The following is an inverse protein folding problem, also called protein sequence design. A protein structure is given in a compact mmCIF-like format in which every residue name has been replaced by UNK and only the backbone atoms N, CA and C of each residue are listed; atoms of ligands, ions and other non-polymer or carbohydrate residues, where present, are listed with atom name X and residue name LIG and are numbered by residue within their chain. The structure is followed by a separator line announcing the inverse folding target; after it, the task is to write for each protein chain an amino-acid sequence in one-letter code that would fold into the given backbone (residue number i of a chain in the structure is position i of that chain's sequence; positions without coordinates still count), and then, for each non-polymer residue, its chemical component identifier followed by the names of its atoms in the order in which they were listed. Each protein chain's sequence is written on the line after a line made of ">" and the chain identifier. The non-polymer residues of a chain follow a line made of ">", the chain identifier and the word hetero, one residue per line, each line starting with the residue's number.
data_IF_703533526754
#
_entry.id   IF_703533526754
#
_cell.length_a   1.000
_cell.length_b   1.000
_cell.length_c   1.000
_cell.angle_alpha   90.00
_cell.angle_beta   90.00
_cell.angle_gamma   90.00
#
_symmetry.space_group_name_H-M   'P 1'
#
loop_
_entity.id
_entity.type
_entity.pdbx_description
1 polymer ?
#
# COMPACT_ATOMS: atom_id res chain seq x y z
N UNK A 1 -15.26 -0.34 -6.78
CA UNK A 1 -16.28 -0.03 -6.05
C UNK A 1 -17.51 1.24 -5.96
N UNK A 2 -16.88 2.41 -6.65
CA UNK A 2 -17.73 2.73 -6.58
C UNK A 2 -18.81 2.17 -8.42
N UNK A 3 -18.41 1.71 -9.39
CA UNK A 3 -18.79 1.33 -10.67
C UNK A 3 -20.01 0.40 -9.71
N UNK A 4 -19.94 -0.49 -8.68
CA UNK A 4 -20.77 -1.54 -8.36
C UNK A 4 -21.92 -1.28 -7.89
N UNK A 5 -21.88 -0.33 -7.26
CA UNK A 5 -22.81 0.71 -6.43
C UNK A 5 -23.59 1.77 -7.31
N UNK A 6 -22.96 2.44 -8.28
CA UNK A 6 -23.74 3.16 -9.31
C UNK A 6 -24.48 2.27 -10.18
N UNK A 7 -23.85 0.76 -10.37
CA UNK A 7 -24.57 -0.34 -11.40
C UNK A 7 -26.19 -1.18 -10.61
N UNK A 8 -25.91 -1.41 -9.54
CA UNK A 8 -26.80 -1.71 -8.44
C UNK A 8 -27.71 -0.74 -8.61
N UNK A 9 -27.48 0.83 -8.38
CA UNK A 9 -28.60 1.50 -7.82
C UNK A 9 -29.51 1.94 -9.50
N UNK A 10 -28.89 1.54 -10.58
CA UNK A 10 -29.03 1.62 -12.01
C UNK A 10 -29.67 0.22 -12.16
N UNK A 11 -30.06 -0.46 -10.88
CA UNK A 11 -31.05 -2.22 -11.34
C UNK A 11 -30.12 -3.27 -12.19
N UNK A 12 -28.63 -2.62 -12.71
CA UNK A 12 -28.13 -3.43 -13.63
C UNK A 12 -27.22 -4.53 -12.73
N UNK A 13 -27.72 -6.29 -13.46
CA UNK A 13 -26.63 -7.33 -12.28
C UNK A 13 -25.72 -7.17 -12.50
N UNK A 14 -24.70 -7.36 -11.54
CA UNK A 14 -23.11 -7.37 -11.75
C UNK A 14 -22.93 -8.32 -10.52
N UNK A 15 -21.95 -8.82 -11.38
CA UNK A 15 -20.60 -9.98 -10.56
C UNK A 15 -19.15 -9.69 -10.48
N UNK A 16 -18.73 -9.88 -9.43
CA UNK A 16 -17.07 -9.17 -8.99
C UNK A 16 -16.24 -10.38 -9.20
N UNK A 17 -15.46 -10.43 -9.88
CA UNK A 17 -14.55 -11.80 -10.05
C UNK A 17 -13.04 -11.27 -9.26
N UNK A 18 -12.95 -11.89 -8.03
CA UNK A 18 -11.44 -11.65 -7.73
C UNK A 18 -10.50 -11.89 -8.93
N UNK A 19 -9.39 -10.98 -8.63
CA UNK A 19 -7.87 -10.78 -9.51
C UNK A 19 -7.15 -11.28 -8.40
N UNK A 20 -5.67 -11.36 -9.06
CA UNK A 20 -4.03 -11.09 -8.57
C UNK A 20 -4.24 -9.76 -8.40
N UNK A 21 -3.97 -9.21 -7.66
CA UNK A 21 -3.39 -7.72 -7.41
C UNK A 21 -1.88 -7.77 -7.34
N UNK A 22 -1.33 -6.21 -7.94
CA UNK A 22 0.44 -5.82 -8.25
C UNK A 22 0.46 -5.89 -6.46
N UNK A 23 0.16 -5.52 -5.56
CA UNK A 23 0.48 -5.88 -4.22
C UNK A 23 1.37 -6.72 -4.24
N UNK A 24 0.62 -8.22 -4.38
CA UNK A 24 1.32 -9.54 -4.09
C UNK A 24 2.23 -9.98 -5.67
N UNK A 25 1.72 -9.89 -6.83
CA UNK A 25 2.69 -10.37 -7.59
C UNK A 25 3.74 -9.14 -8.24
N UNK A 26 3.41 -8.49 -8.25
CA UNK A 26 5.16 -7.49 -8.54
C UNK A 26 5.97 -7.85 -7.62
N UNK A 27 6.21 -7.81 -6.21
CA UNK A 27 7.22 -8.42 -5.67
C UNK A 27 7.57 -9.47 -5.31
N UNK A 28 6.57 -10.87 -5.69
CA UNK A 28 6.99 -12.24 -6.28
C UNK A 28 7.57 -12.13 -7.75
N UNK A 29 7.74 -11.19 -8.20
CA UNK A 29 8.20 -11.32 -9.55
C UNK A 29 9.70 -11.13 -9.51
N UNK A 30 10.01 -10.19 -8.47
CA UNK A 30 11.27 -9.69 -7.76
C UNK A 30 11.76 -10.76 -6.89
N UNK A 31 10.95 -12.34 -6.22
CA UNK A 31 11.45 -13.17 -5.98
C UNK A 31 11.37 -12.27 -4.37
N UNK A 32 10.92 -11.43 -4.24
CA UNK A 32 10.16 -10.72 -2.82
C UNK A 32 9.51 -11.21 -2.52
N UNK A 33 9.03 -12.15 -0.84
CA UNK A 33 8.00 -12.46 -0.59
C UNK A 33 6.99 -11.28 -0.01
N UNK A 34 6.11 -10.75 0.42
CA UNK A 34 5.64 -9.99 0.90
C UNK A 34 5.25 -10.56 2.42
N UNK A 35 5.76 -11.72 3.33
CA UNK A 35 5.40 -12.37 4.39
C UNK A 35 6.66 -12.96 4.48
N UNK A 36 7.50 -13.16 5.17
CA UNK A 36 8.51 -14.04 5.70
C UNK A 36 8.54 -14.78 7.46
N UNK A 37 8.81 -15.76 7.43
CA UNK A 37 8.50 -16.32 8.38
C UNK A 37 10.14 -15.52 9.19
N UNK A 38 9.75 -15.13 10.62
CA UNK A 38 11.31 -14.83 11.29
C UNK A 38 11.86 -13.40 10.69
N UNK A 39 11.02 -12.42 9.82
CA UNK A 39 11.35 -11.05 9.07
C UNK A 39 9.94 -10.52 9.23
N UNK A 40 9.19 -10.40 8.57
CA UNK A 40 8.05 -10.17 8.20
C UNK A 40 6.62 -11.13 8.90
N UNK A 41 5.65 -10.81 9.38
CA UNK A 41 4.38 -11.30 9.93
C UNK A 41 3.18 -10.24 9.72
N UNK A 42 3.53 -8.84 9.02
CA UNK A 42 2.48 -8.20 8.84
C UNK A 42 2.95 -7.40 7.14
N UNK A 43 1.77 -7.30 6.65
CA UNK A 43 1.33 -6.33 5.47
C UNK A 43 0.80 -5.69 5.38
N UNK A 44 1.13 -3.88 5.12
CA UNK A 44 0.86 -2.97 5.02
C UNK A 44 0.42 -2.73 3.37
N UNK A 45 -0.81 -2.50 3.21
CA UNK A 45 -1.16 -1.86 1.40
C UNK A 45 -1.58 -0.50 1.77
N UNK A 46 -0.62 0.31 0.97
CA UNK A 46 -1.18 1.73 1.05
C UNK A 46 -1.46 2.97 0.14
N UNK A 47 -2.04 3.65 -0.18
CA UNK A 47 -2.50 4.27 -1.04
C UNK A 47 -1.21 5.21 -1.40
N UNK A 48 0.19 5.47 -2.42
CA UNK A 48 0.82 6.65 -2.37
C UNK A 48 0.05 8.12 -3.10
N UNK A 49 -0.68 8.12 -3.48
CA UNK A 49 -1.66 9.12 -4.40
C UNK A 49 -2.62 9.58 -3.22
N UNK A 50 -2.18 10.64 -1.98
CA UNK A 50 -3.41 10.85 -1.71
C UNK A 50 -4.16 12.03 -2.10
N UNK A 51 -5.52 12.54 -2.37
CA UNK A 51 -5.95 13.85 -2.22
C UNK A 51 -5.00 14.71 -2.40
N UNK A 52 -5.50 16.08 -2.78
CA UNK A 52 -4.53 17.09 -2.97
C UNK A 52 -4.78 17.76 -1.50
N UNK A 53 -2.85 18.36 -1.24
CA UNK A 53 -3.27 18.74 0.42
C UNK A 53 -3.06 18.15 1.25
N UNK A 54 -3.38 16.43 0.98
CA UNK A 54 -3.24 15.70 2.14
C UNK A 54 -1.66 15.16 1.98
N UNK A 55 -1.53 14.40 3.29
CA UNK A 55 0.40 13.74 3.61
C UNK A 55 -0.31 12.52 3.02
N UNK A 56 0.84 12.05 2.38
CA UNK A 56 1.15 10.68 1.91
C UNK A 56 1.02 9.64 2.82
N UNK A 57 1.82 9.65 3.74
CA UNK A 57 1.22 9.17 4.94
C UNK A 57 0.45 9.42 6.07
N UNK A 58 -0.22 8.54 6.61
CA UNK A 58 -1.26 8.41 7.66
C UNK A 58 -0.52 8.20 9.16
N UNK A 59 -0.88 8.46 10.01
CA UNK A 59 -0.38 7.91 11.91
C UNK A 59 -0.04 6.23 11.66
N UNK A 60 -1.34 5.54 10.93
CA UNK A 60 -0.74 3.79 11.08
C UNK A 60 0.08 3.46 9.85
N UNK A 61 0.39 4.52 8.44
CA UNK A 61 1.31 4.30 7.83
C UNK A 61 2.70 4.44 8.30
N UNK A 62 2.95 5.12 8.72
CA UNK A 62 4.28 5.75 10.00
C UNK A 62 4.47 4.85 11.01
N UNK A 63 3.17 3.80 11.19
CA UNK A 63 3.68 2.96 12.48
C UNK A 63 4.00 1.92 11.88
N UNK A 64 3.30 1.98 11.05
CA UNK A 64 3.46 0.55 9.46
C UNK A 64 5.75 0.41 9.68
N UNK A 65 5.88 2.07 9.33
CA UNK A 65 6.65 1.95 8.33
C UNK A 65 8.30 1.85 9.38
N UNK A 66 7.77 2.17 11.16
CA UNK A 66 8.45 1.96 11.83
C UNK A 66 8.65 0.28 12.21
N UNK A 67 7.72 -0.62 12.19
CA UNK A 67 7.78 -1.86 12.28
C UNK A 67 8.39 -2.70 11.42
N UNK A 68 9.80 -3.29 12.35
CA UNK A 68 10.59 -3.87 11.49
C UNK A 68 10.03 -5.69 11.02
N UNK A 69 9.22 -5.50 11.76
CA UNK A 69 7.88 -7.32 11.07
C UNK A 69 7.27 -7.17 10.08
N UNK A 70 7.51 -5.23 9.94
CA UNK A 70 5.98 -5.39 8.37
C UNK A 70 6.46 -4.71 7.27
N UNK A 71 5.87 -5.57 5.75
CA UNK A 71 6.28 -5.14 4.80
C UNK A 71 5.20 -3.98 4.05
N UNK A 72 5.74 -3.14 3.92
CA UNK A 72 4.85 -1.51 3.41
C UNK A 72 4.82 -1.93 2.08
N UNK A 73 3.86 -1.66 1.55
CA UNK A 73 3.51 -1.99 -0.22
C UNK A 73 2.80 -0.76 -0.37
N UNK A 74 3.21 0.01 -0.70
CA UNK A 74 3.00 1.71 -1.57
C UNK A 74 2.46 1.95 -3.10
N UNK A 75 1.28 1.46 -2.98
CA UNK A 75 0.28 1.44 -4.34
C UNK A 75 0.53 3.00 -5.03
N UNK A 76 0.37 3.06 -6.50
CA UNK A 76 0.75 4.53 -6.92
C UNK A 76 1.76 5.45 -6.30
N UNK A 77 2.92 4.94 -5.39
CA UNK A 77 3.30 5.67 -4.71
C UNK A 77 4.83 6.40 -6.29
N UNK A 78 4.56 5.81 -7.30
CA UNK A 78 5.75 6.31 -7.98
C UNK A 78 6.12 7.30 -8.25
N UNK A 79 5.01 8.58 -8.57
CA UNK A 79 5.12 9.59 -8.65
C UNK A 79 5.44 10.58 -7.66
N UNK A 80 5.06 10.14 -6.48
CA UNK A 80 5.03 11.10 -5.16
C UNK A 80 6.32 10.29 -4.21
N UNK A 81 7.45 9.43 -5.00
CA UNK A 81 8.05 8.63 -4.32
C UNK A 81 9.13 9.88 -3.48
N UNK A 82 9.80 11.17 -3.85
CA UNK A 82 10.70 11.73 -2.86
C UNK A 82 9.88 12.25 -1.84
N UNK A 83 8.61 12.80 -2.03
CA UNK A 83 7.39 13.47 -1.08
C UNK A 83 7.59 11.43 0.17
N UNK A 84 6.86 10.78 -0.29
CA UNK A 84 6.94 9.12 0.49
C UNK A 84 8.34 9.43 1.83
N UNK A 85 9.13 9.36 1.16
CA UNK A 85 10.06 8.84 1.87
C UNK A 85 10.97 10.24 2.18
N UNK A 86 10.37 11.35 2.01
CA UNK A 86 10.80 12.48 3.03
C UNK A 86 9.53 12.46 4.30
N UNK A 87 8.27 12.06 3.66
CA UNK A 87 7.55 11.85 5.22
C UNK A 87 7.46 10.77 6.07
N UNK A 88 8.02 9.68 5.82
CA UNK A 88 8.66 8.41 5.85
C UNK A 88 9.88 8.83 6.85
N UNK A 89 10.73 9.44 6.59
CA UNK A 89 12.12 9.95 7.32
C UNK A 89 12.11 10.49 8.42
N UNK A 90 10.88 12.16 8.27
CA UNK A 90 10.65 12.55 9.39
C UNK A 90 9.42 11.55 10.55
N UNK A 91 8.77 11.05 10.08
CA UNK A 91 7.62 9.90 10.69
C UNK A 91 8.87 8.92 11.33
N UNK A 92 9.89 8.75 11.35
CA UNK A 92 11.02 7.88 12.24
C UNK A 92 11.16 6.73 11.61
N UNK A 93 10.87 6.52 10.06
CA UNK A 93 11.00 5.40 9.62
C UNK A 93 12.64 5.15 9.37
N UNK A 94 13.82 4.07 9.93
CA UNK A 94 14.88 3.69 9.65
C UNK A 94 15.59 3.54 8.20
N UNK A 95 16.39 4.63 7.71
CA UNK A 95 16.70 4.94 6.68
C UNK A 95 17.72 4.01 5.98
N UNK A 96 17.95 3.26 7.16
CA UNK A 96 18.32 1.76 6.42
C UNK A 96 17.55 -0.29 6.01
N UNK A 97 16.26 0.40 6.06
CA UNK A 97 14.99 -0.46 5.61
C UNK A 97 15.69 -0.52 4.41
N UNK A 98 15.56 -1.57 3.66
CA UNK A 98 15.89 -1.83 2.51
C UNK A 98 14.55 -1.55 1.81
#
# INVERSE_FOLDING_TARGET
>A
GEEVLACRAAGVPVTVVPGVTSAVSAPALGGIPVTHRGVADRVHVVNGHPARGEAALRADDLAALRSPCTTVLVLMGVAGLARLTAEALAGGADPATP
#
